data_IF_686379242649
#
_entry.id   IF_686379242649
#
_cell.length_a   1.000
_cell.length_b   1.000
_cell.length_c   1.000
_cell.angle_alpha   90.00
_cell.angle_beta   90.00
_cell.angle_gamma   90.00
#
_symmetry.space_group_name_H-M   'P 1'
#
loop_
_entity.id
_entity.type
_entity.pdbx_description
1 polymer ?
#
# COMPACT_ATOMS: atom_id res chain seq x y z
N UNK A 1 12.17 -35.42 -27.14
CA UNK A 1 11.58 -36.70 -26.28
C UNK A 1 11.54 -37.81 -27.52
N UNK A 2 11.56 -37.62 -28.64
CA UNK A 2 10.73 -38.50 -29.59
C UNK A 2 12.21 -39.25 -29.75
N UNK A 3 13.56 -38.67 -29.50
CA UNK A 3 14.48 -39.53 -29.67
C UNK A 3 15.03 -41.05 -29.03
N UNK A 4 14.21 -40.60 -27.50
CA UNK A 4 14.37 -42.08 -26.92
C UNK A 4 13.89 -43.48 -27.74
N UNK A 5 13.02 -42.96 -28.54
CA UNK A 5 12.23 -44.41 -28.83
C UNK A 5 12.81 -44.28 -30.91
N UNK A 6 13.86 -43.45 -30.96
CA UNK A 6 14.18 -43.39 -31.90
C UNK A 6 15.72 -44.50 -31.95
N UNK A 7 16.30 -44.28 -31.41
CA UNK A 7 17.72 -44.99 -30.61
C UNK A 7 18.13 -46.07 -30.02
N UNK A 8 17.34 -46.99 -30.62
CA UNK A 8 17.11 -48.22 -30.04
C UNK A 8 18.39 -48.94 -30.83
N UNK A 9 18.84 -49.75 -30.06
CA UNK A 9 19.90 -51.10 -29.37
C UNK A 9 19.68 -51.89 -31.09
N UNK A 10 20.16 -52.60 -32.01
CA UNK A 10 19.68 -53.34 -32.65
C UNK A 10 20.38 -54.63 -31.62
N UNK A 11 18.87 -55.59 -31.85
CA UNK A 11 19.37 -56.75 -30.91
C UNK A 11 19.94 -57.88 -32.14
N UNK A 12 21.35 -58.71 -31.92
CA UNK A 12 21.56 -59.71 -32.98
C UNK A 12 20.15 -61.14 -32.86
N UNK A 13 20.48 -61.17 -34.09
CA UNK A 13 19.27 -62.46 -34.45
C UNK A 13 19.80 -63.73 -34.58
N UNK A 14 19.37 -64.45 -34.63
CA UNK A 14 19.52 -65.92 -34.42
C UNK A 14 18.10 -67.46 -34.59
N UNK A 15 18.87 -68.17 -35.65
CA UNK A 15 17.76 -68.89 -36.02
C UNK A 15 17.94 -69.97 -34.81
N UNK A 16 16.54 -70.84 -34.36
CA UNK A 16 16.23 -71.79 -33.59
C UNK A 16 17.05 -72.71 -33.07
N UNK A 17 17.64 -73.55 -34.25
CA UNK A 17 18.44 -74.02 -34.45
C UNK A 17 20.14 -74.01 -34.56
N UNK A 18 20.14 -72.59 -33.94
CA UNK A 18 22.07 -72.15 -33.96
C UNK A 18 22.10 -73.16 -32.92
N UNK A 19 23.92 -73.15 -33.13
CA UNK A 19 24.91 -73.57 -31.62
C UNK A 19 24.87 -72.46 -30.85
N UNK A 20 25.54 -72.97 -29.52
CA UNK A 20 25.96 -72.06 -28.72
C UNK A 20 26.81 -70.85 -28.64
N UNK A 21 28.08 -72.21 -29.39
CA UNK A 21 29.04 -71.07 -30.40
C UNK A 21 28.73 -70.03 -31.34
N UNK A 22 27.39 -70.35 -31.94
CA UNK A 22 26.80 -69.00 -32.57
C UNK A 22 25.93 -67.94 -32.45
N UNK A 23 25.07 -68.22 -31.50
CA UNK A 23 24.62 -67.29 -30.27
C UNK A 23 25.83 -66.16 -29.39
N UNK A 24 26.62 -67.06 -28.85
CA UNK A 24 28.00 -66.59 -28.24
C UNK A 24 28.66 -65.36 -29.51
N UNK A 25 28.59 -65.91 -30.30
CA UNK A 25 29.66 -65.24 -31.30
C UNK A 25 28.79 -63.74 -31.71
N UNK A 26 27.42 -64.32 -32.04
CA UNK A 26 26.29 -63.02 -32.03
C UNK A 26 26.08 -62.36 -31.16
N UNK A 27 26.38 -62.52 -29.75
CA UNK A 27 26.03 -61.40 -28.37
C UNK A 27 27.83 -60.48 -28.51
N UNK A 28 28.18 -61.19 -28.46
CA UNK A 28 30.21 -60.96 -28.59
C UNK A 28 30.43 -59.91 -29.77
N UNK A 29 29.85 -60.04 -31.16
CA UNK A 29 29.99 -58.80 -32.08
C UNK A 29 28.88 -57.92 -32.31
N UNK A 30 27.59 -57.87 -31.13
CA UNK A 30 27.26 -57.00 -30.83
C UNK A 30 27.29 -56.09 -29.31
N UNK A 31 26.87 -54.38 -29.62
CA UNK A 31 26.53 -54.19 -28.60
C UNK A 31 25.51 -54.32 -27.59
N UNK A 32 24.68 -55.50 -27.93
CA UNK A 32 23.50 -55.57 -26.84
C UNK A 32 24.25 -56.64 -26.01
N UNK A 33 23.14 -57.03 -24.48
CA UNK A 33 23.48 -57.81 -23.66
C UNK A 33 22.32 -59.00 -23.83
N UNK A 34 21.49 -58.91 -24.91
CA UNK A 34 20.97 -60.14 -25.66
C UNK A 34 20.62 -60.57 -27.26
N UNK A 35 20.65 -62.15 -27.21
CA UNK A 35 20.32 -62.03 -28.67
C UNK A 35 18.88 -62.69 -28.62
N UNK A 36 18.35 -62.06 -29.86
CA UNK A 36 17.03 -62.58 -30.11
C UNK A 36 16.44 -64.34 -31.39
N UNK A 37 16.03 -64.84 -30.83
CA UNK A 37 15.86 -66.47 -31.67
C UNK A 37 14.36 -65.97 -32.43
N UNK A 38 14.71 -66.32 -33.94
CA UNK A 38 13.39 -65.45 -34.40
C UNK A 38 12.83 -67.29 -35.43
N UNK A 39 12.10 -67.57 -35.79
CA UNK A 39 11.23 -68.51 -36.22
C UNK A 39 10.48 -67.64 -37.30
N UNK A 40 10.42 -68.70 -38.43
CA UNK A 40 10.10 -68.12 -39.74
C UNK A 40 8.48 -67.25 -39.82
N UNK A 41 7.80 -67.97 -38.25
CA UNK A 41 6.36 -66.59 -38.12
C UNK A 41 6.43 -65.74 -37.32
N UNK A 42 7.65 -65.53 -36.46
CA UNK A 42 8.04 -64.39 -35.96
C UNK A 42 8.94 -64.66 -34.59
N UNK A 43 9.11 -64.30 -33.54
CA UNK A 43 9.75 -64.21 -32.37
C UNK A 43 9.65 -65.12 -31.44
N UNK A 44 10.81 -65.92 -31.56
CA UNK A 44 10.55 -67.19 -30.53
C UNK A 44 10.63 -67.22 -29.20
N UNK A 45 11.98 -66.55 -28.61
CA UNK A 45 12.61 -65.94 -27.27
C UNK A 45 13.63 -64.82 -27.28
N UNK A 46 14.60 -64.77 -26.25
CA UNK A 46 15.60 -64.53 -26.33
C UNK A 46 16.65 -65.55 -25.34
N UNK A 47 17.63 -64.99 -25.55
CA UNK A 47 18.56 -65.58 -24.88
C UNK A 47 19.58 -64.45 -24.24
N UNK A 48 19.75 -64.66 -22.43
CA UNK A 48 21.06 -63.63 -22.13
C UNK A 48 22.61 -64.22 -22.34
N UNK A 49 23.27 -63.37 -21.82
CA UNK A 49 24.36 -63.73 -21.93
C UNK A 49 24.46 -64.55 -20.50
N UNK A 50 24.33 -64.49 -19.58
CA UNK A 50 24.15 -65.25 -18.45
C UNK A 50 23.68 -66.54 -18.69
N UNK A 51 22.79 -66.64 -19.36
CA UNK A 51 22.02 -67.98 -19.74
C UNK A 51 23.20 -68.85 -20.96
N UNK A 52 23.70 -68.05 -21.82
CA UNK A 52 24.89 -68.88 -22.63
C UNK A 52 26.31 -69.06 -21.81
N UNK A 53 26.83 -68.32 -20.55
CA UNK A 53 28.01 -69.06 -20.23
C UNK A 53 27.42 -69.73 -19.40
N UNK A 54 25.71 -69.74 -18.81
CA UNK A 54 26.00 -71.25 -17.97
C UNK A 54 26.06 -72.52 -18.83
N UNK A 55 25.81 -72.80 -20.02
CA UNK A 55 25.47 -73.57 -20.67
C UNK A 55 26.71 -73.75 -21.70
N UNK A 56 27.82 -72.94 -21.87
CA UNK A 56 29.05 -73.08 -22.31
C UNK A 56 29.89 -73.75 -21.06
N UNK A 57 29.30 -73.08 -20.12
CA UNK A 57 30.20 -73.93 -18.90
C UNK A 57 29.96 -75.61 -18.57
N UNK A 58 28.78 -76.12 -19.28
CA UNK A 58 28.52 -77.46 -19.11
C UNK A 58 30.04 -78.25 -20.22
N UNK A 59 29.97 -77.57 -20.46
CA UNK A 59 30.69 -78.38 -22.12
C UNK A 59 30.56 -79.36 -23.28
N UNK A 60 31.27 -80.50 -22.92
CA UNK A 60 30.44 -81.62 -24.02
C UNK A 60 28.61 -81.62 -23.72
N UNK A 61 28.47 -81.80 -22.84
CA UNK A 61 26.66 -81.74 -22.29
C UNK A 61 26.19 -80.27 -23.25
N UNK A 62 26.72 -79.12 -22.57
CA UNK A 62 26.39 -78.11 -23.25
C UNK A 62 25.99 -77.73 -25.13
N UNK A 63 26.71 -78.39 -25.68
CA UNK A 63 26.95 -78.84 -26.96
C UNK A 63 26.09 -78.83 -27.79
N UNK A 64 25.14 -80.09 -26.89
CA UNK A 64 23.93 -80.88 -27.45
C UNK A 64 22.35 -79.87 -27.70
N UNK A 65 23.08 -78.97 -27.20
CA UNK A 65 21.73 -77.48 -27.00
C UNK A 65 21.87 -76.83 -27.98
N UNK A 66 20.55 -76.58 -28.45
CA UNK A 66 20.40 -75.08 -29.70
C UNK A 66 19.63 -73.92 -28.62
N UNK A 67 19.73 -72.90 -29.65
CA UNK A 67 19.18 -71.57 -29.38
C UNK A 67 17.66 -71.86 -28.39
N UNK A 68 17.20 -72.68 -29.72
CA UNK A 68 15.40 -72.81 -28.99
C UNK A 68 15.00 -73.57 -27.85
N UNK A 69 16.42 -74.27 -27.51
CA UNK A 69 16.24 -75.05 -26.21
C UNK A 69 16.32 -74.90 -24.61
N UNK A 70 17.12 -73.71 -24.58
CA UNK A 70 17.79 -72.26 -23.66
C UNK A 70 16.93 -71.08 -24.01
N UNK A 71 16.25 -70.29 -24.86
CA UNK A 71 15.46 -69.38 -25.33
C UNK A 71 14.62 -68.86 -24.02
N UNK A 72 15.03 -67.95 -23.61
CA UNK A 72 13.32 -67.62 -22.97
C UNK A 72 12.32 -66.61 -23.45
N UNK A 73 11.03 -67.81 -23.26
CA UNK A 73 10.21 -67.07 -24.15
C UNK A 73 9.53 -66.00 -24.35
N UNK A 74 9.35 -65.08 -25.30
CA UNK A 74 8.71 -63.58 -25.20
C UNK A 74 7.29 -63.99 -25.08
N UNK A 75 6.91 -63.27 -24.17
CA UNK A 75 5.28 -63.21 -23.98
C UNK A 75 4.87 -61.78 -24.88
N UNK A 76 3.92 -61.89 -24.84
CA UNK A 76 3.02 -60.52 -25.33
C UNK A 76 2.88 -59.42 -24.18
N UNK A 77 3.24 -60.09 -23.09
CA UNK A 77 3.55 -59.08 -21.92
C UNK A 77 4.43 -58.46 -21.77
N UNK A 78 5.74 -59.12 -22.53
CA UNK A 78 7.35 -58.41 -22.56
C UNK A 78 7.30 -57.24 -23.75
N UNK A 79 5.97 -57.40 -24.52
CA UNK A 79 6.58 -56.04 -25.93
C UNK A 79 5.55 -55.34 -25.69
N UNK A 80 6.75 -53.99 -26.00
CA UNK A 80 5.72 -52.31 -26.22
C UNK A 80 5.99 -51.78 -27.53
N UNK A 81 4.79 -51.71 -27.70
CA UNK A 81 4.90 -50.27 -28.95
C UNK A 81 5.78 -49.34 -28.89
N UNK A 82 6.28 -49.19 -29.87
CA UNK A 82 6.99 -48.11 -30.42
C UNK A 82 6.88 -46.93 -30.34
N UNK A 83 5.30 -46.27 -29.67
CA UNK A 83 4.52 -45.40 -30.36
C UNK A 83 3.59 -44.80 -28.32
N UNK A 84 4.44 -45.60 -27.48
CA UNK A 84 3.93 -45.00 -26.11
C UNK A 84 5.12 -44.25 -25.76
N UNK A 85 4.09 -43.45 -24.59
CA UNK A 85 4.63 -42.39 -23.75
C UNK A 85 5.71 -42.79 -22.24
N UNK A 86 7.04 -42.25 -22.36
CA UNK A 86 7.92 -42.69 -21.37
C UNK A 86 7.06 -42.85 -20.00
N UNK A 87 6.18 -42.43 -19.55
CA UNK A 87 5.12 -42.38 -18.60
C UNK A 87 4.46 -44.06 -18.60
N UNK A 88 4.02 -44.47 -19.59
CA UNK A 88 3.58 -45.92 -19.26
C UNK A 88 5.06 -47.04 -19.38
N UNK A 89 6.08 -46.38 -19.94
CA UNK A 89 7.37 -47.12 -19.75
C UNK A 89 8.08 -47.36 -18.20
N UNK A 90 7.55 -46.36 -17.75
CA UNK A 90 8.70 -46.06 -16.44
C UNK A 90 7.44 -46.92 -15.43
N UNK A 91 6.14 -46.96 -15.34
CA UNK A 91 5.19 -47.68 -14.74
C UNK A 91 5.57 -49.01 -15.00
N UNK A 92 5.33 -48.84 -16.14
CA UNK A 92 5.84 -51.03 -16.30
C UNK A 92 7.18 -51.41 -15.81
N UNK A 93 8.00 -51.19 -16.12
CA UNK A 93 9.47 -51.12 -15.50
C UNK A 93 9.22 -51.26 -13.87
N UNK A 94 8.54 -50.27 -13.30
CA UNK A 94 7.97 -50.18 -11.79
C UNK A 94 7.61 -51.52 -11.69
N UNK A 95 6.29 -51.73 -12.35
CA UNK A 95 5.84 -53.03 -12.06
C UNK A 95 6.16 -54.38 -12.59
N UNK A 96 6.65 -54.42 -13.50
CA UNK A 96 7.33 -56.05 -14.09
C UNK A 96 8.78 -56.33 -14.01
N UNK A 97 9.30 -55.10 -13.04
CA UNK A 97 11.33 -55.24 -12.59
C UNK A 97 11.89 -55.72 -13.63
N UNK A 98 11.83 -55.11 -15.23
CA UNK A 98 12.69 -55.79 -16.36
C UNK A 98 12.06 -54.39 -17.83
N UNK A 99 13.04 -54.44 -18.15
CA UNK A 99 12.97 -53.66 -18.91
C UNK A 99 12.04 -54.27 -20.32
N UNK A 100 11.41 -53.46 -21.10
CA UNK A 100 10.57 -53.86 -21.90
C UNK A 100 11.44 -53.99 -23.28
N UNK A 101 10.86 -55.09 -24.07
CA UNK A 101 11.25 -55.33 -25.42
C UNK A 101 10.46 -54.14 -26.62
N UNK A 102 11.10 -53.63 -27.73
CA UNK A 102 9.57 -52.84 -28.56
C UNK A 102 9.47 -53.45 -29.32
N UNK A 103 8.46 -53.67 -30.17
CA UNK A 103 8.60 -54.00 -31.30
C UNK A 103 8.17 -52.90 -32.71
N UNK A 104 8.50 -53.47 -33.54
CA UNK A 104 8.69 -52.62 -34.96
C UNK A 104 6.99 -52.97 -35.44
N UNK A 105 7.10 -51.79 -36.63
CA UNK A 105 5.73 -52.29 -37.44
C UNK A 105 6.35 -53.90 -38.06
N UNK A 106 5.13 -54.43 -38.34
CA UNK A 106 5.19 -55.91 -38.91
C UNK A 106 5.52 -57.13 -37.51
N UNK A 107 5.30 -56.38 -35.81
CA UNK A 107 5.29 -57.49 -34.75
C UNK A 107 7.04 -58.19 -34.47
N UNK A 108 7.83 -57.76 -35.65
CA UNK A 108 9.45 -57.98 -35.05
C UNK A 108 9.66 -57.48 -33.82
N UNK A 109 10.69 -57.64 -33.39
CA UNK A 109 11.37 -56.90 -32.03
C UNK A 109 12.50 -56.31 -32.66
N UNK A 110 12.55 -54.77 -32.60
CA UNK A 110 13.18 -53.67 -33.40
C UNK A 110 13.94 -52.87 -32.14
N UNK A 111 14.32 -53.60 -31.11
CA UNK A 111 15.17 -53.34 -29.87
C UNK A 111 15.03 -53.16 -28.67
N UNK A 112 15.60 -52.42 -27.97
CA UNK A 112 15.64 -52.45 -26.05
C UNK A 112 16.08 -51.27 -25.94
N UNK A 113 15.31 -50.84 -24.67
CA UNK A 113 15.97 -49.37 -23.88
C UNK A 113 16.97 -49.42 -23.08
N UNK A 114 17.93 -48.87 -23.28
CA UNK A 114 19.34 -48.47 -22.77
C UNK A 114 19.36 -48.05 -21.60
N UNK A 115 19.44 -48.39 -20.55
CA UNK A 115 19.27 -47.80 -19.30
C UNK A 115 20.20 -46.16 -19.05
N UNK A 116 21.49 -46.48 -19.83
CA UNK A 116 22.27 -45.45 -19.88
C UNK A 116 22.27 -44.32 -20.68
N UNK A 117 21.46 -44.92 -21.69
CA UNK A 117 20.92 -43.54 -22.66
C UNK A 117 19.76 -42.86 -21.60
N UNK A 118 18.78 -43.55 -21.08
CA UNK A 118 17.61 -42.86 -20.73
C UNK A 118 18.23 -42.00 -19.48
N UNK A 119 19.56 -42.43 -18.34
CA UNK A 119 20.00 -41.55 -17.46
C UNK A 119 20.52 -40.13 -18.40
N UNK A 120 21.04 -40.54 -19.67
CA UNK A 120 21.67 -39.39 -20.09
C UNK A 120 20.93 -38.64 -20.68
N UNK A 121 19.44 -38.83 -20.88
CA UNK A 121 18.29 -38.01 -21.28
C UNK A 121 17.90 -37.33 -19.94
N UNK A 122 17.52 -37.72 -18.81
CA UNK A 122 17.30 -37.52 -17.98
C UNK A 122 18.57 -36.18 -17.25
N UNK A 123 19.43 -36.24 -17.39
CA UNK A 123 20.38 -35.75 -16.62
C UNK A 123 20.47 -34.32 -17.46
N UNK A 124 20.25 -34.77 -18.99
CA UNK A 124 20.30 -33.40 -20.16
C UNK A 124 18.78 -32.27 -19.58
N UNK A 125 17.56 -33.20 -19.26
CA UNK A 125 16.47 -32.64 -19.13
C UNK A 125 16.51 -31.66 -17.82
N UNK A 126 17.00 -32.32 -16.55
CA UNK A 126 17.55 -31.79 -15.73
C UNK A 126 18.34 -30.65 -15.68
N UNK A 127 19.44 -30.23 -16.65
CA UNK A 127 20.26 -29.25 -17.14
C UNK A 127 19.71 -28.18 -17.53
N UNK A 128 18.34 -28.81 -18.66
CA UNK A 128 17.67 -27.68 -19.15
C UNK A 128 16.47 -26.81 -18.49
N UNK A 129 16.47 -27.63 -17.39
CA UNK A 129 15.36 -26.82 -16.11
C UNK A 129 16.24 -25.81 -15.41
N UNK A 130 17.34 -26.58 -14.77
CA UNK A 130 18.19 -25.61 -13.97
C UNK A 130 18.36 -24.14 -14.75
N UNK A 131 18.37 -24.25 -16.55
CA UNK A 131 19.36 -23.31 -16.59
C UNK A 131 18.13 -22.12 -17.35
N UNK A 132 16.58 -22.93 -17.68
CA UNK A 132 15.63 -21.88 -17.17
C UNK A 132 15.42 -21.37 -16.07
N UNK A 133 15.36 -22.34 -15.04
CA UNK A 133 14.96 -21.43 -13.67
C UNK A 133 16.22 -20.52 -13.32
N UNK A 134 17.57 -20.42 -13.69
CA UNK A 134 18.32 -19.60 -13.75
C UNK A 134 18.15 -18.28 -14.34
N UNK A 135 17.84 -18.42 -15.35
CA UNK A 135 17.53 -17.34 -16.94
C UNK A 135 15.98 -16.79 -15.98
N UNK A 136 15.20 -17.62 -15.44
CA UNK A 136 14.00 -17.11 -14.59
C UNK A 136 14.52 -16.06 -13.71
N UNK A 137 15.54 -16.14 -12.85
CA UNK A 137 15.67 -15.55 -11.43
C UNK A 137 16.49 -14.43 -11.55
N UNK A 138 16.92 -14.42 -12.76
CA UNK A 138 17.65 -13.21 -13.51
C UNK A 138 17.01 -12.11 -14.03
N UNK A 139 15.91 -12.56 -14.80
CA UNK A 139 14.57 -11.54 -15.31
C UNK A 139 13.89 -10.94 -14.42
N UNK A 140 13.29 -12.11 -13.13
CA UNK A 140 12.77 -11.44 -12.21
C UNK A 140 13.55 -9.83 -11.53
N UNK A 141 14.94 -10.32 -10.94
CA UNK A 141 15.77 -9.12 -10.84
C UNK A 141 16.26 -7.86 -11.25
N UNK A 142 15.97 -7.88 -12.69
CA UNK A 142 16.00 -7.61 -14.13
C UNK A 142 14.72 -6.49 -13.97
N UNK A 143 13.90 -6.88 -13.87
CA UNK A 143 12.57 -6.52 -13.95
C UNK A 143 12.05 -5.79 -12.45
N UNK A 144 12.37 -6.26 -11.71
CA UNK A 144 12.58 -5.84 -10.05
C UNK A 144 13.41 -4.60 -10.15
N UNK A 145 14.39 -4.53 -10.21
CA UNK A 145 15.05 -3.08 -10.78
C UNK A 145 14.82 -2.05 -11.58
N UNK A 146 13.90 -2.51 -12.63
CA UNK A 146 13.37 -1.38 -13.31
C UNK A 146 12.24 -0.40 -12.92
N UNK A 147 12.13 -1.18 -11.64
CA UNK A 147 10.07 -0.38 -10.45
C UNK A 147 11.13 0.87 -10.31
N UNK A 148 10.24 2.01 -10.68
CA UNK A 148 10.32 3.11 -10.11
C UNK A 148 10.14 3.52 -8.48
N UNK A 149 9.94 2.15 -7.80
CA UNK A 149 10.07 2.14 -5.98
C UNK A 149 11.04 1.34 -5.62
N UNK A 150 11.36 1.60 -4.22
CA UNK A 150 12.47 0.52 -3.26
C UNK A 150 11.13 -0.52 -3.22
N UNK A 151 11.91 -1.88 -3.18
CA UNK A 151 10.88 -3.12 -2.76
C UNK A 151 11.98 -4.15 -2.23
N UNK A 152 11.44 -4.76 -1.04
CA UNK A 152 12.43 -5.63 -0.63
C UNK A 152 11.50 -6.74 -0.09
N UNK A 153 11.97 -7.48 -0.02
CA UNK A 153 11.12 -8.92 0.68
C UNK A 153 12.16 -9.21 2.16
N UNK A 154 11.03 -9.45 3.13
CA UNK A 154 11.80 -9.31 4.47
C UNK A 154 11.36 -10.63 5.34
N UNK A 155 11.83 -11.21 5.49
CA UNK A 155 11.53 -12.35 7.21
C UNK A 155 10.52 -11.58 8.11
N UNK A 156 10.26 -13.00 9.09
CA UNK A 156 9.27 -12.55 10.09
C UNK A 156 10.86 -12.07 11.26
N UNK A 157 11.83 -12.69 10.83
CA UNK A 157 13.07 -12.02 11.82
C UNK A 157 13.43 -10.40 11.81
N UNK A 158 12.83 -10.14 10.46
CA UNK A 158 13.46 -8.55 9.82
C UNK A 158 14.75 -8.66 9.03
N UNK A 159 15.07 -10.30 8.60
CA UNK A 159 15.59 -10.28 7.31
C UNK A 159 15.83 -10.01 6.35
N UNK A 160 16.12 -9.07 5.49
CA UNK A 160 15.99 -8.86 4.14
C UNK A 160 16.78 -9.97 3.43
N UNK A 161 15.74 -10.56 2.41
CA UNK A 161 15.90 -11.44 1.53
C UNK A 161 16.48 -11.13 0.34
N UNK A 162 15.81 -10.35 -0.15
CA UNK A 162 16.27 -9.87 -1.98
C UNK A 162 15.65 -8.15 -1.42
N UNK A 163 16.14 -7.75 -2.24
CA UNK A 163 15.73 -6.44 -2.59
C UNK A 163 16.40 -5.73 -3.49
N UNK A 164 15.61 -4.55 -4.42
CA UNK A 164 16.15 -3.95 -5.66
C UNK A 164 17.46 -2.74 -4.84
N UNK A 165 17.40 -2.44 -5.78
CA UNK A 165 18.80 -1.65 -5.69
C UNK A 165 18.28 0.02 -4.68
N UNK A 166 17.42 0.21 -5.34
CA UNK A 166 16.56 1.55 -4.05
C UNK A 166 16.43 1.40 -3.41
N UNK A 167 15.88 -0.12 -2.80
CA UNK A 167 15.54 0.03 -1.06
C UNK A 167 17.04 -0.80 -0.21
N UNK A 168 17.89 -1.26 -1.45
CA UNK A 168 19.43 -1.32 -0.48
C UNK A 168 20.05 -0.15 -0.23
N UNK A 169 20.21 1.13 -1.20
CA UNK A 169 20.59 2.25 -1.03
C UNK A 169 19.56 3.20 0.15
N UNK A 170 18.34 2.97 0.48
CA UNK A 170 17.43 3.73 1.52
C UNK A 170 17.75 2.78 2.37
N UNK A 171 17.55 1.37 3.06
CA UNK A 171 17.86 1.00 4.11
C UNK A 171 19.20 1.14 4.19
N UNK A 172 20.46 0.96 3.55
CA UNK A 172 21.74 1.05 4.27
C UNK A 172 22.38 2.89 4.54
N UNK A 173 21.42 4.13 4.03
CA UNK A 173 22.01 5.14 4.23
C UNK A 173 21.19 5.31 5.50
N UNK A 174 20.13 4.93 6.10
CA UNK A 174 19.14 4.83 7.28
C UNK A 174 19.66 4.35 8.22
N UNK A 175 20.62 3.08 7.90
CA UNK A 175 21.14 2.16 8.84
C UNK A 175 20.33 1.64 9.37
N UNK A 176 19.24 1.25 8.44
CA UNK A 176 18.18 -0.20 9.37
C UNK A 176 18.43 -1.30 9.26
N UNK A 177 18.92 -1.36 11.03
CA UNK A 177 19.01 -2.88 10.91
C UNK A 177 17.87 -3.56 11.27
N UNK A 178 18.33 -5.51 11.20
CA UNK A 178 17.76 -6.16 11.72
C UNK A 178 16.11 -5.95 12.44
N UNK A 179 16.65 -5.53 13.65
CA UNK A 179 15.94 -5.72 14.67
C UNK A 179 14.63 -4.08 14.61
N UNK A 180 15.30 -3.17 13.88
CA UNK A 180 14.37 -2.14 13.43
C UNK A 180 13.54 -2.57 12.49
N UNK A 181 13.79 -3.29 11.67
CA UNK A 181 13.31 -3.75 10.21
C UNK A 181 11.71 -4.72 10.99
N UNK A 182 12.42 -5.30 11.52
CA UNK A 182 11.34 -6.60 12.56
C UNK A 182 10.11 -5.53 13.18
N UNK A 183 10.88 -4.40 13.94
CA UNK A 183 9.80 -3.42 14.94
C UNK A 183 8.80 -2.79 13.92
N UNK A 184 9.42 -2.24 12.51
CA UNK A 184 8.33 -1.91 11.33
C UNK A 184 7.64 -3.34 10.99
N UNK A 185 7.78 -4.32 10.66
CA UNK A 185 7.00 -4.88 10.22
C UNK A 185 6.23 -5.39 10.70
N UNK A 186 6.06 -5.60 12.44
CA UNK A 186 5.74 -6.31 13.87
C UNK A 186 4.26 -5.34 13.83
N UNK A 187 5.09 -3.47 13.64
CA UNK A 187 3.71 -2.70 13.84
C UNK A 187 3.11 -2.30 12.95
N UNK A 188 3.28 -3.03 11.42
CA UNK A 188 2.92 -1.74 10.46
C UNK A 188 2.62 -0.72 10.15
N UNK A 189 3.75 -0.22 11.04
CA UNK A 189 4.03 1.22 10.11
C UNK A 189 4.79 1.54 9.03
N UNK A 190 3.93 2.84 9.22
CA UNK A 190 4.22 3.79 8.21
C UNK A 190 5.37 4.56 8.44
N UNK A 191 6.50 4.97 7.94
CA UNK A 191 7.95 5.23 8.03
C UNK A 191 8.43 6.24 6.76
N UNK A 192 8.73 7.67 7.55
CA UNK A 192 9.28 8.35 6.00
C UNK A 192 10.81 8.22 6.17
N UNK A 193 11.45 7.65 5.48
CA UNK A 193 13.12 8.11 5.33
C UNK A 193 13.23 9.36 4.21
N UNK A 194 14.32 9.44 5.00
CA UNK A 194 15.24 10.28 4.12
C UNK A 194 16.51 10.21 3.59
N UNK A 195 16.82 10.32 2.07
CA UNK A 195 17.91 10.11 1.71
C UNK A 195 19.58 11.17 1.83
N UNK A 196 20.45 11.11 1.78
CA UNK A 196 21.53 11.83 1.24
C UNK A 196 21.56 12.58 0.20
N UNK A 197 20.46 12.56 -0.40
CA UNK A 197 20.20 13.47 -1.75
C UNK A 197 18.83 14.11 -1.20
N UNK A 198 18.48 14.25 -0.13
CA UNK A 198 17.08 14.74 0.31
C UNK A 198 16.24 14.32 -0.53
N UNK A 199 15.73 13.06 -0.48
CA UNK A 199 14.63 12.45 -1.42
C UNK A 199 14.04 11.86 0.01
N UNK A 200 12.89 11.91 -0.03
CA UNK A 200 11.55 11.52 1.07
C UNK A 200 10.91 9.97 0.54
N UNK A 201 10.71 9.14 1.35
CA UNK A 201 10.54 7.51 0.96
C UNK A 201 9.98 7.52 2.25
N UNK A 202 8.66 7.20 1.25
CA UNK A 202 7.78 6.66 2.67
C UNK A 202 7.56 5.14 2.30
N UNK A 203 7.65 4.68 3.54
CA UNK A 203 8.22 2.71 3.42
C UNK A 203 6.28 2.53 3.74
N UNK A 204 5.92 1.54 2.95
CA UNK A 204 4.75 0.67 3.70
C UNK A 204 5.52 -0.84 3.47
N UNK A 205 4.75 -1.75 4.57
CA UNK A 205 4.72 -3.11 5.03
C UNK A 205 3.68 -4.19 4.25
N UNK A 206 3.15 -4.54 3.66
CA UNK A 206 2.35 -5.88 3.31
C UNK A 206 2.92 -7.14 3.88
N UNK A 207 1.57 -7.85 4.17
CA UNK A 207 1.48 -9.22 4.31
C UNK A 207 1.59 -9.73 3.09
N UNK A 208 2.17 -11.02 2.37
CA UNK A 208 1.91 -11.58 1.93
C UNK A 208 1.50 -13.43 2.35
N UNK A 209 0.24 -13.19 1.74
CA UNK A 209 -0.53 -14.22 2.31
C UNK A 209 -0.40 -16.03 2.13
N UNK A 210 0.28 -16.72 2.99
CA UNK A 210 0.26 -18.03 2.64
C UNK A 210 2.03 -17.96 2.48
N UNK A 211 2.91 -16.60 3.16
CA UNK A 211 3.96 -17.35 3.72
C UNK A 211 4.63 -16.91 4.88
N UNK A 212 5.46 -17.38 5.27
CA UNK A 212 6.42 -15.76 6.59
C UNK A 212 7.00 -15.20 6.39
N UNK A 213 6.48 -14.14 5.04
CA UNK A 213 7.67 -13.24 4.00
C UNK A 213 7.02 -11.95 4.53
N UNK A 214 7.34 -10.45 4.25
CA UNK A 214 6.69 -9.41 4.20
C UNK A 214 7.08 -8.55 2.69
N UNK A 215 6.02 -7.55 2.21
CA UNK A 215 6.37 -6.95 1.20
C UNK A 215 6.67 -5.50 1.62
N UNK A 216 8.15 -4.89 1.50
CA UNK A 216 8.59 -3.93 2.22
C UNK A 216 8.61 -3.00 0.68
N UNK A 217 8.04 -1.40 0.75
CA UNK A 217 7.97 -1.24 -0.38
C UNK A 217 8.18 0.42 0.19
N UNK A 218 9.12 1.08 -0.80
CA UNK A 218 9.64 2.41 -0.35
C UNK A 218 9.36 3.41 -2.06
N UNK A 219 8.57 4.05 -1.20
CA UNK A 219 7.55 4.99 -2.85
C UNK A 219 8.11 6.67 -2.56
N UNK A 220 8.66 7.44 -3.34
CA UNK A 220 9.12 8.46 -2.88
C UNK A 220 7.70 9.41 -3.25
N UNK A 221 7.81 10.20 -2.00
CA UNK A 221 7.23 11.00 -1.27
C UNK A 221 7.65 12.78 -1.39
N UNK A 222 8.68 13.05 -2.37
CA UNK A 222 9.57 14.20 -2.08
C UNK A 222 9.21 14.97 -2.26
N UNK A 223 7.96 15.46 -3.33
CA UNK A 223 6.94 16.30 -3.94
C UNK A 223 5.94 16.67 -2.67
N UNK A 224 5.56 15.44 -2.09
CA UNK A 224 4.31 15.95 -1.56
C UNK A 224 4.70 16.04 -0.08
N UNK A 225 6.07 15.77 0.37
CA UNK A 225 6.80 16.02 1.75
C UNK A 225 7.31 17.65 1.67
N UNK A 226 7.76 18.02 0.27
CA UNK A 226 8.13 19.85 0.21
C UNK A 226 7.45 20.72 0.42
N UNK A 227 6.10 19.60 -0.41
CA UNK A 227 4.85 20.65 -0.22
C UNK A 227 4.31 21.20 0.91
N UNK A 228 4.29 19.89 1.51
CA UNK A 228 4.37 19.88 3.12
C UNK A 228 4.95 20.74 4.20
N UNK A 229 6.30 20.53 3.69
CA UNK A 229 7.10 21.49 4.45
C UNK A 229 6.61 23.25 4.00
N UNK A 230 6.84 23.45 3.06
CA UNK A 230 6.65 24.85 2.37
C UNK A 230 5.47 25.15 3.11
N UNK A 231 4.06 24.74 3.03
CA UNK A 231 3.03 24.91 3.59
C UNK A 231 3.23 25.06 5.13
N UNK A 232 3.69 24.26 5.47
CA UNK A 232 4.32 24.68 7.56
C UNK A 232 5.08 26.06 7.72
N UNK A 233 6.02 26.15 6.87
CA UNK A 233 6.52 27.53 6.53
C UNK A 233 5.78 28.55 6.50
N UNK A 234 5.25 28.74 5.58
CA UNK A 234 4.51 30.17 5.45
C UNK A 234 3.06 29.97 6.25
N UNK A 235 2.61 29.01 7.21
CA UNK A 235 2.05 29.57 7.92
C UNK A 235 2.24 29.70 9.22
N UNK A 236 3.97 28.95 9.46
CA UNK A 236 5.08 29.81 10.65
C UNK A 236 5.65 31.23 10.47
N UNK A 237 5.79 31.69 9.00
CA UNK A 237 5.97 32.65 8.97
C UNK A 237 4.66 33.95 9.10
N UNK A 238 3.41 33.67 8.83
CA UNK A 238 2.26 34.49 8.72
C UNK A 238 2.11 34.38 10.25
N UNK A 239 2.16 33.46 11.28
CA UNK A 239 1.95 32.81 12.53
C UNK A 239 3.16 34.07 13.33
N UNK A 240 4.22 33.95 13.40
CA UNK A 240 5.13 34.89 13.32
C UNK A 240 4.81 36.79 13.03
N UNK A 241 4.62 36.63 11.81
CA UNK A 241 4.30 38.04 10.88
C UNK A 241 3.04 38.80 12.08
N UNK A 242 2.42 37.91 12.25
CA UNK A 242 0.96 38.09 13.45
C UNK A 242 1.28 38.81 14.49
N UNK A 243 1.80 37.86 15.12
CA UNK A 243 2.54 38.23 16.36
C UNK A 243 3.68 39.10 16.67
N UNK A 244 4.31 39.83 16.07
CA UNK A 244 5.03 40.98 15.55
C UNK A 244 4.21 42.38 16.05
N UNK A 245 3.14 41.74 15.06
CA UNK A 245 2.01 43.29 14.64
C UNK A 245 1.06 43.26 16.21
N UNK A 246 0.89 42.29 16.78
CA UNK A 246 0.61 42.45 17.72
C UNK A 246 0.93 43.49 18.95
N UNK A 247 0.05 44.58 19.58
CA UNK A 247 0.60 45.92 20.12
C UNK A 247 1.44 45.42 21.48
N UNK A 248 1.17 44.20 21.85
CA UNK A 248 0.78 43.24 23.34
C UNK A 248 1.46 42.14 22.85
N UNK A 249 2.49 41.32 23.56
CA UNK A 249 2.72 39.85 23.55
C UNK A 249 1.59 38.99 24.40
N UNK A 250 1.54 39.79 25.27
CA UNK A 250 0.59 39.37 26.22
C UNK A 250 -1.22 38.93 25.88
N UNK A 251 -1.58 39.41 24.64
CA UNK A 251 -2.54 39.44 23.75
C UNK A 251 -2.06 38.36 23.17
N UNK A 252 -1.29 37.62 22.23
CA UNK A 252 -0.81 36.31 21.76
C UNK A 252 -0.61 34.88 22.72
N UNK A 253 -0.37 35.71 24.03
CA UNK A 253 0.00 34.26 25.05
C UNK A 253 -1.42 33.99 25.67
N UNK A 254 -2.25 35.06 25.61
CA UNK A 254 -3.99 35.25 26.23
C UNK A 254 -4.09 34.32 24.73
N UNK A 255 -4.68 34.70 23.85
CA UNK A 255 -4.86 34.10 22.71
C UNK A 255 -4.64 32.68 22.73
N UNK A 256 -3.28 32.29 22.88
CA UNK A 256 -2.67 30.96 22.60
C UNK A 256 -3.31 30.03 23.86
N UNK A 257 -3.08 30.62 25.24
CA UNK A 257 -3.66 29.37 26.42
C UNK A 257 -5.49 29.21 26.63
N UNK A 258 -5.58 29.74 25.33
CA UNK A 258 -7.60 29.28 25.40
C UNK A 258 -7.68 28.59 24.12
N UNK A 259 -7.99 27.50 24.57
CA UNK A 259 -8.67 26.06 23.65
C UNK A 259 -9.72 26.58 22.99
N UNK A 260 -9.90 25.63 21.68
CA UNK A 260 -10.58 25.01 21.40
C UNK A 260 -11.17 23.84 20.87
N UNK A 261 -12.58 23.19 21.04
CA UNK A 261 -13.10 21.84 20.90
C UNK A 261 -13.68 21.55 19.86
N UNK A 262 -13.17 20.33 19.28
CA UNK A 262 -14.14 19.68 18.43
C UNK A 262 -14.90 18.60 18.83
N UNK A 263 -16.11 18.47 18.49
CA UNK A 263 -17.06 18.03 19.18
C UNK A 263 -18.58 17.21 17.79
N UNK A 264 -18.95 16.42 18.75
CA UNK A 264 -19.59 15.38 18.15
C UNK A 264 -21.60 16.04 18.72
N UNK A 265 -22.31 16.41 18.47
CA UNK A 265 -23.34 17.04 19.13
C UNK A 265 -24.33 15.95 18.89
N UNK A 266 -24.90 14.86 19.77
CA UNK A 266 -26.06 14.20 19.73
C UNK A 266 -27.45 15.12 19.58
N UNK A 267 -28.55 14.76 19.12
CA UNK A 267 -29.81 15.80 19.16
C UNK A 267 -31.04 15.05 19.59
N UNK A 268 -30.08 13.79 19.82
CA UNK A 268 -31.33 13.10 20.94
C UNK A 268 -31.54 13.45 22.44
N UNK A 269 -30.34 13.96 22.93
CA UNK A 269 -29.43 13.77 24.32
C UNK A 269 -29.54 15.09 24.51
N UNK A 270 -29.23 15.95 23.23
CA UNK A 270 -28.40 17.64 23.47
C UNK A 270 -27.40 17.36 24.06
N UNK A 271 -26.48 16.06 24.40
CA UNK A 271 -25.24 16.53 24.86
C UNK A 271 -24.19 16.37 23.77
N UNK A 272 -22.95 17.01 24.12
CA UNK A 272 -21.87 17.20 23.11
C UNK A 272 -20.73 16.01 23.73
N UNK A 273 -20.07 15.44 22.35
CA UNK A 273 -19.19 14.56 22.86
C UNK A 273 -17.80 14.96 22.08
N UNK A 274 -16.65 15.31 23.06
CA UNK A 274 -15.19 15.66 22.58
C UNK A 274 -14.49 15.04 21.96
N UNK A 275 -14.32 15.12 20.82
CA UNK A 275 -13.64 14.00 19.74
C UNK A 275 -12.34 14.88 19.68
N UNK A 276 -11.83 16.28 19.80
CA UNK A 276 -10.68 16.86 19.62
C UNK A 276 -9.99 18.57 20.40
N UNK A 277 -9.02 18.19 21.05
CA UNK A 277 -8.57 19.61 21.60
C UNK A 277 -7.84 20.44 21.14
N UNK A 278 -7.98 21.39 20.39
CA UNK A 278 -7.33 22.13 19.47
C UNK A 278 -6.65 23.60 20.72
N UNK A 279 -5.60 22.68 20.78
CA UNK A 279 -4.24 24.01 21.89
C UNK A 279 -4.12 24.94 20.25
N UNK A 280 -3.92 26.33 21.59
CA UNK A 280 -4.08 27.90 21.01
C UNK A 280 -5.13 27.58 19.88
N UNK A 281 -6.67 27.49 20.18
CA UNK A 281 -7.76 27.27 19.35
C UNK A 281 -7.88 28.53 19.25
N UNK A 282 -7.75 29.59 20.43
CA UNK A 282 -8.94 30.98 20.00
C UNK A 282 -7.83 31.54 19.10
N UNK A 283 -6.32 31.57 19.43
CA UNK A 283 -5.74 32.13 18.35
C UNK A 283 -5.67 31.94 16.90
N UNK A 284 -5.87 30.52 16.40
CA UNK A 284 -6.18 30.12 15.49
C UNK A 284 -7.22 30.63 14.69
N UNK A 285 -8.59 30.81 15.20
CA UNK A 285 -9.96 31.65 15.01
C UNK A 285 -9.39 32.71 14.93
N UNK A 286 -8.27 33.50 15.90
CA UNK A 286 -8.44 35.01 15.01
C UNK A 286 -7.66 35.13 13.77
N UNK A 287 -6.71 34.02 13.72
CA UNK A 287 -5.66 34.06 12.29
C UNK A 287 -6.98 34.20 11.15
N UNK A 288 -8.26 32.83 10.99
CA UNK A 288 -8.90 32.82 10.45
C UNK A 288 -9.87 33.94 10.10
N UNK A 289 -10.20 34.27 11.14
CA UNK A 289 -11.07 36.05 11.01
C UNK A 289 -10.33 36.68 10.27
N UNK A 290 -8.95 37.43 10.51
CA UNK A 290 -8.49 37.87 9.36
C UNK A 290 -8.27 37.60 8.62
N UNK A 291 -8.05 36.47 7.91
CA UNK A 291 -7.96 35.64 6.75
C UNK A 291 -9.15 36.35 5.65
N UNK A 292 -10.30 35.33 6.69
CA UNK A 292 -11.66 36.30 6.18
C UNK A 292 -11.76 37.94 5.88
N UNK A 293 -11.48 38.83 6.42
CA UNK A 293 -11.25 40.16 6.61
C UNK A 293 -10.30 40.44 5.30
N UNK A 294 -9.31 40.25 5.08
CA UNK A 294 -8.28 39.91 3.70
C UNK A 294 -8.72 39.79 2.75
N UNK A 295 -9.69 38.78 2.82
CA UNK A 295 -10.28 38.42 1.48
C UNK A 295 -11.40 38.88 0.61
N UNK A 296 -12.02 39.50 2.02
CA UNK A 296 -13.35 40.36 2.13
C UNK A 296 -12.74 42.02 1.13
N UNK A 297 -11.74 42.52 1.83
CA UNK A 297 -10.94 43.72 1.72
C UNK A 297 -10.47 43.31 0.06
N UNK A 298 -10.10 42.61 -0.39
CA UNK A 298 -9.54 42.13 -1.73
C UNK A 298 -10.53 42.26 -2.94
N UNK A 299 -11.68 42.28 -2.27
CA UNK A 299 -13.08 42.28 -3.47
C UNK A 299 -13.58 43.52 -2.92
N UNK A 300 -13.17 44.48 -2.30
CA UNK A 300 -13.45 45.94 -1.97
C UNK A 300 -14.59 46.27 -0.70
N UNK A 301 -14.88 45.27 -0.18
CA UNK A 301 -15.83 45.28 0.76
C UNK A 301 -15.56 46.50 1.76
N UNK A 302 -14.05 46.80 2.31
CA UNK A 302 -13.65 48.07 2.73
C UNK A 302 -13.61 49.28 2.27
N UNK A 303 -14.00 48.90 1.17
CA UNK A 303 -14.16 50.77 0.19
C UNK A 303 -15.93 51.78 0.36
N UNK A 304 -16.56 50.61 0.99
CA UNK A 304 -18.09 50.96 1.34
C UNK A 304 -17.82 51.79 2.78
N UNK A 305 -19.14 52.75 2.49
CA UNK A 305 -18.94 53.73 3.83
C UNK A 305 -19.74 52.77 5.15
N UNK A 306 -18.81 53.48 6.16
CA UNK A 306 -19.38 52.75 7.41
C UNK A 306 -18.53 51.41 7.77
N UNK A 307 -17.36 50.88 6.79
CA UNK A 307 -16.35 49.68 6.94
C UNK A 307 -14.92 50.49 7.37
N UNK A 308 -14.57 50.03 8.49
CA UNK A 308 -13.42 50.61 8.78
C UNK A 308 -12.04 49.33 8.84
N UNK A 309 -11.28 48.92 8.47
CA UNK A 309 -10.55 48.35 8.35
C UNK A 309 -10.05 48.10 9.69
N UNK A 310 -9.58 49.39 10.47
CA UNK A 310 -8.12 49.48 11.40
C UNK A 310 -9.33 49.02 12.44
N UNK A 311 -10.40 49.30 12.69
CA UNK A 311 -11.33 48.83 13.97
C UNK A 311 -11.65 47.62 13.60
N UNK A 312 -12.37 46.69 12.64
CA UNK A 312 -12.58 44.91 12.33
C UNK A 312 -11.39 44.40 12.68
N UNK A 313 -9.64 44.81 12.64
CA UNK A 313 -8.94 44.29 12.86
C UNK A 313 -8.79 44.37 14.10
N UNK A 314 -8.84 45.53 14.75
CA UNK A 314 -8.43 45.51 16.06
C UNK A 314 -9.40 44.81 17.39
N UNK A 315 -10.93 44.73 16.82
CA UNK A 315 -11.78 44.14 17.33
C UNK A 315 -11.81 42.47 16.97
N UNK A 316 -11.41 42.34 16.21
CA UNK A 316 -10.80 40.29 15.69
C UNK A 316 -9.91 40.27 16.75
N UNK A 317 -8.68 40.98 16.96
CA UNK A 317 -7.95 40.48 17.29
C UNK A 317 -8.15 40.42 19.43
N UNK A 318 -8.93 41.26 19.55
CA UNK A 318 -9.26 41.65 21.29
C UNK A 318 -10.79 40.61 21.45
N UNK A 319 -11.69 40.64 20.87
CA UNK A 319 -12.70 39.96 21.21
C UNK A 319 -12.89 39.02 22.11
N UNK A 320 -11.78 37.88 21.62
CA UNK A 320 -11.81 36.88 22.71
C UNK A 320 -10.78 36.96 24.08
N UNK A 321 -10.27 37.48 24.28
CA UNK A 321 -9.57 37.59 24.93
C UNK A 321 -9.83 37.32 26.48
N UNK A 322 -11.16 37.71 26.92
CA UNK A 322 -12.02 37.78 27.85
C UNK A 322 -12.70 36.05 27.99
N UNK A 323 -12.32 35.73 26.69
CA UNK A 323 -12.98 33.93 27.33
C UNK A 323 -12.15 33.05 27.68
N UNK A 324 -13.01 31.95 28.89
CA UNK A 324 -12.79 31.25 29.78
C UNK A 324 -13.35 29.77 29.08
N UNK A 325 -12.50 28.90 29.14
CA UNK A 325 -12.97 27.83 28.50
C UNK A 325 -12.73 26.68 29.96
N UNK A 326 -13.42 25.56 30.12
CA UNK A 326 -13.19 24.64 30.81
C UNK A 326 -12.24 24.02 29.92
N UNK A 327 -11.88 22.87 31.17
CA UNK A 327 -10.56 21.79 31.38
C UNK A 327 -11.54 20.39 30.71
N UNK A 328 -11.53 20.02 28.98
CA UNK A 328 -12.41 19.24 28.76
C UNK A 328 -10.95 18.06 28.15
N UNK A 329 -11.80 16.89 27.66
CA UNK A 329 -10.50 15.75 27.07
C UNK A 329 -11.48 15.45 26.21
N UNK A 330 -10.74 14.53 25.62
CA UNK A 330 -10.88 13.49 23.86
C UNK A 330 -12.06 12.60 25.06
N UNK A 331 -12.98 12.26 24.52
CA UNK A 331 -13.96 11.38 25.44
C UNK A 331 -15.17 11.77 25.95
N UNK A 332 -14.76 13.28 26.49
CA UNK A 332 -16.21 13.62 27.78
C UNK A 332 -17.10 14.02 27.49
N UNK A 333 -18.43 13.81 27.72
CA UNK A 333 -19.81 13.63 27.04
C UNK A 333 -20.22 14.53 28.38
N UNK A 334 -20.68 16.30 27.65
CA UNK A 334 -20.94 16.86 27.92
C UNK A 334 -22.66 18.04 28.14
N UNK A 335 -23.34 18.11 28.83
CA UNK A 335 -24.40 19.11 28.41
C UNK A 335 -23.03 20.55 28.17
N UNK A 336 -23.22 21.30 27.03
CA UNK A 336 -23.13 22.53 26.75
C UNK A 336 -23.75 23.58 27.08
N UNK A 337 -24.57 23.24 27.33
CA UNK A 337 -25.43 24.66 28.27
C UNK A 337 -24.59 25.13 29.86
N UNK A 338 -24.37 23.84 30.03
CA UNK A 338 -23.99 23.71 31.70
C UNK A 338 -22.40 24.12 31.97
N UNK A 339 -21.15 23.82 30.75
CA UNK A 339 -20.30 23.76 31.03
C UNK A 339 -19.51 24.77 30.37
N UNK A 340 -19.95 25.08 29.32
CA UNK A 340 -19.69 26.39 28.63
C UNK A 340 -19.96 27.73 29.17
N UNK A 341 -18.98 28.59 29.91
CA UNK A 341 -20.07 30.09 29.24
C UNK A 341 -20.51 30.48 28.36
N UNK A 342 -21.80 31.30 28.64
CA UNK A 342 -22.52 32.29 27.71
C UNK A 342 -21.75 33.01 27.46
N UNK A 343 -22.00 33.17 26.33
CA UNK A 343 -20.84 33.98 25.00
C UNK A 343 -20.65 35.30 25.59
N UNK A 344 -21.79 35.93 25.43
CA UNK A 344 -21.93 37.49 26.38
C UNK A 344 -21.27 37.95 27.20
N UNK A 345 -20.77 36.89 28.05
CA UNK A 345 -20.05 36.88 29.08
C UNK A 345 -18.82 37.54 29.23
N UNK A 346 -18.54 36.62 27.95
CA UNK A 346 -16.74 36.97 27.59
C UNK A 346 -16.71 38.24 26.79
N UNK A 347 -17.71 38.60 25.38
CA UNK A 347 -17.89 40.01 25.02
C UNK A 347 -17.77 40.70 25.69
N UNK A 348 -18.39 41.05 27.09
CA UNK A 348 -18.40 42.40 27.43
C UNK A 348 -17.00 42.23 28.81
N UNK A 349 -16.79 40.81 29.34
CA UNK A 349 -15.46 41.11 29.49
C UNK A 349 -14.56 41.56 29.09
N UNK A 350 -14.22 40.74 27.47
CA UNK A 350 -13.30 41.32 26.38
C UNK A 350 -12.81 42.80 26.08
N UNK A 351 -14.58 42.87 26.05
CA UNK A 351 -14.50 44.29 25.40
C UNK A 351 -14.09 45.40 26.66
N UNK A 352 -14.34 45.07 28.01
CA UNK A 352 -14.01 46.20 29.14
C UNK A 352 -12.34 46.08 29.26
N UNK A 353 -11.95 44.64 29.60
CA UNK A 353 -10.30 44.48 29.39
C UNK A 353 -9.59 45.27 28.22
N UNK A 354 -10.22 44.79 26.72
CA UNK A 354 -9.87 45.74 25.97
C UNK A 354 -9.37 47.39 25.94
N UNK A 355 -10.56 48.16 26.47
CA UNK A 355 -11.03 49.28 26.99
C UNK A 355 -9.53 49.93 28.24
N UNK A 356 -9.94 48.99 29.10
CA UNK A 356 -9.19 49.01 30.46
C UNK A 356 -7.99 49.40 29.88
N UNK A 357 -6.97 48.21 29.34
CA UNK A 357 -6.04 48.11 28.71
C UNK A 357 -4.95 48.40 27.67
N UNK A 358 -6.12 48.69 26.77
CA UNK A 358 -5.46 48.94 25.27
C UNK A 358 -5.87 50.47 24.48
N UNK A 359 -6.85 50.85 25.46
CA UNK A 359 -7.48 52.30 25.60
C UNK A 359 -7.86 52.28 23.52
N UNK A 360 -9.11 51.49 23.46
CA UNK A 360 -9.53 51.14 22.60
C UNK A 360 -10.19 52.13 22.35
N UNK A 361 -11.14 52.51 20.62
CA UNK A 361 -12.13 53.82 20.23
C UNK A 361 -13.56 52.56 20.41
N UNK A 362 -14.49 53.48 20.95
CA UNK A 362 -15.89 53.02 21.27
C UNK A 362 -16.31 52.16 19.87
N UNK A 363 -16.21 52.81 18.34
CA UNK A 363 -16.77 51.46 17.60
C UNK A 363 -16.30 50.03 17.89
N UNK A 364 -14.88 49.97 18.35
CA UNK A 364 -14.40 48.51 18.47
C UNK A 364 -14.77 48.21 19.95
N UNK A 365 -14.79 48.46 21.02
CA UNK A 365 -15.55 48.52 22.19
C UNK A 365 -16.93 48.06 22.05
N UNK A 366 -17.92 48.69 21.11
CA UNK A 366 -19.00 47.93 20.85
C UNK A 366 -18.85 46.77 19.46
N UNK A 367 -18.43 46.86 18.87
CA UNK A 367 -17.89 45.64 17.90
C UNK A 367 -17.73 44.29 19.24
N UNK A 368 -16.74 44.42 19.69
CA UNK A 368 -16.52 43.81 20.87
C UNK A 368 -17.86 43.47 21.80
N UNK A 369 -18.15 43.94 22.47
CA UNK A 369 -19.22 43.73 23.11
C UNK A 369 -20.52 43.19 22.93
N UNK A 370 -20.78 43.25 21.74
CA UNK A 370 -21.92 42.78 21.10
C UNK A 370 -21.96 41.79 20.22
N UNK A 371 -20.63 41.33 19.90
CA UNK A 371 -20.74 40.17 18.60
C UNK A 371 -21.66 39.18 18.63
N UNK A 372 -21.84 38.44 19.97
CA UNK A 372 -22.81 37.71 20.36
C UNK A 372 -24.84 37.78 20.14
N UNK A 373 -24.69 38.79 20.59
CA UNK A 373 -26.27 39.34 20.47
C UNK A 373 -26.46 39.34 18.85
N UNK A 374 -27.84 38.95 19.40
CA UNK A 374 -28.64 39.14 17.53
C UNK A 374 -29.22 40.78 17.27
N UNK A 375 -29.36 41.30 15.86
CA UNK A 375 -29.14 42.13 16.00
C UNK A 375 -30.59 43.08 16.87
N UNK A 376 -30.94 42.59 17.40
CA UNK A 376 -32.91 42.51 17.99
C UNK A 376 -31.98 42.69 19.05
N UNK A 377 -31.47 42.40 19.77
CA UNK A 377 -30.66 41.97 21.23
C UNK A 377 -29.74 43.67 21.83
N UNK A 378 -29.56 44.03 20.42
CA UNK A 378 -28.42 45.65 21.05
C UNK A 378 -29.63 46.09 21.47
N UNK A 379 -28.80 47.28 22.07
CA UNK A 379 -29.45 48.42 22.63
C UNK A 379 -30.32 49.31 22.24
N UNK A 380 -30.82 50.03 22.78
CA UNK A 380 -31.52 51.10 21.43
C UNK A 380 -30.64 52.51 21.32
N UNK A 381 -29.55 52.43 22.20
CA UNK A 381 -28.61 53.65 21.89
C UNK A 381 -27.30 53.24 21.01
N UNK A 382 -27.57 52.05 20.51
CA UNK A 382 -26.42 51.19 19.75
C UNK A 382 -26.17 52.23 18.52
N UNK A 383 -24.50 52.79 18.09
CA UNK A 383 -24.80 53.70 16.87
C UNK A 383 -24.88 52.52 15.39
N UNK A 384 -26.06 53.16 14.78
CA UNK A 384 -26.48 52.63 13.49
C UNK A 384 -26.02 52.83 12.59
N UNK A 385 -24.79 53.26 12.42
CA UNK A 385 -23.37 53.77 11.56
C UNK A 385 -22.90 52.61 11.62
N UNK A 386 -22.52 52.06 12.81
CA UNK A 386 -21.95 50.29 13.11
C UNK A 386 -22.16 49.00 12.63
N UNK A 387 -23.72 48.98 12.28
CA UNK A 387 -24.79 47.89 11.88
C UNK A 387 -23.67 47.22 10.50
N UNK A 388 -23.38 47.79 9.56
CA UNK A 388 -22.52 47.15 8.27
C UNK A 388 -21.26 46.26 9.06
N UNK A 389 -20.37 46.62 9.26
CA UNK A 389 -19.12 46.49 10.18
C UNK A 389 -19.86 44.93 11.11
N UNK A 390 -20.83 45.86 11.88
CA UNK A 390 -21.35 44.33 12.79
C UNK A 390 -21.78 43.31 12.44
N UNK A 391 -22.61 43.25 11.46
CA UNK A 391 -22.89 42.08 10.72
C UNK A 391 -22.35 41.52 9.84
N UNK A 392 -20.97 41.81 9.52
CA UNK A 392 -20.11 41.28 8.84
C UNK A 392 -18.94 40.57 9.74
N UNK A 393 -19.02 41.69 11.12
CA UNK A 393 -17.97 40.73 12.15
C UNK A 393 -18.77 39.63 12.67
N UNK A 394 -19.92 39.58 12.60
CA UNK A 394 -20.51 38.35 13.49
C UNK A 394 -20.92 37.56 11.96
N UNK A 395 -20.92 37.44 11.08
CA UNK A 395 -20.94 36.52 9.90
C UNK A 395 -19.06 35.99 10.04
N UNK A 396 -17.92 37.15 9.98
CA UNK A 396 -16.77 35.96 10.35
C UNK A 396 -16.25 35.55 11.14
N UNK A 397 -16.78 35.83 12.45
CA UNK A 397 -17.00 35.05 13.56
C UNK A 397 -17.25 33.41 13.85
N UNK A 398 -18.59 33.59 13.23
CA UNK A 398 -18.85 32.51 12.98
C UNK A 398 -18.14 31.43 12.24
N UNK A 399 -18.03 31.66 10.88
CA UNK A 399 -17.52 30.99 9.71
C UNK A 399 -15.99 30.68 10.04
N UNK A 400 -15.02 31.51 10.91
CA UNK A 400 -13.86 30.52 11.56
C UNK A 400 -13.87 30.36 12.66
N UNK A 401 -15.07 30.27 13.47
CA UNK A 401 -15.05 29.24 14.51
C UNK A 401 -15.49 27.81 13.52
N UNK A 402 -15.86 27.70 12.75
CA UNK A 402 -16.45 26.25 11.46
C UNK A 402 -15.10 26.21 11.20
N UNK A 403 -14.10 27.01 10.48
CA UNK A 403 -12.82 26.67 9.85
C UNK A 403 -11.76 26.06 10.74
N UNK A 404 -12.18 26.64 12.49
CA UNK A 404 -11.11 26.15 13.24
C UNK A 404 -11.94 24.50 14.31
N UNK A 405 -12.94 24.90 14.02
CA UNK A 405 -13.44 23.63 14.46
C UNK A 405 -13.78 22.24 14.09
N UNK A 406 -14.23 22.73 12.71
CA UNK A 406 -14.83 21.47 11.71
C UNK A 406 -14.11 21.40 10.74
N UNK A 407 -12.84 22.07 10.73
CA UNK A 407 -12.49 21.79 9.14
C UNK A 407 -12.80 22.61 8.23
N UNK A 408 -14.34 23.54 7.92
CA UNK A 408 -14.66 23.91 7.25
C UNK A 408 -13.81 24.59 6.47
N UNK A 409 -14.23 24.66 4.86
CA UNK A 409 -13.83 25.70 3.44
C UNK A 409 -14.62 26.37 3.53
N UNK A 410 -14.10 27.62 3.31
CA UNK A 410 -15.75 29.15 3.43
C UNK A 410 -14.87 29.70 1.62
N UNK A 411 -15.70 29.83 1.08
CA UNK A 411 -16.05 30.16 -0.15
C UNK A 411 -16.52 31.52 0.17
N UNK A 412 -16.21 32.58 0.35
CA UNK A 412 -16.74 34.13 0.30
C UNK A 412 -16.68 35.00 -0.90
N UNK A 413 -17.79 35.40 -1.46
CA UNK A 413 -17.77 36.55 -2.66
C UNK A 413 -18.74 37.47 -2.23
N UNK A 414 -17.96 38.79 -2.75
CA UNK A 414 -18.56 40.34 -2.17
C UNK A 414 -18.90 40.73 -3.58
N UNK A 415 -20.04 41.66 -3.48
CA UNK A 415 -20.74 42.48 -4.55
C UNK A 415 -21.46 43.38 -4.12
N UNK A 416 -20.49 44.45 -3.56
CA UNK A 416 -21.00 45.51 -2.58
C UNK A 416 -21.19 45.20 -2.02
N UNK A 417 -22.52 45.53 -1.49
CA UNK A 417 -23.30 45.65 0.00
C UNK A 417 -23.37 44.26 0.29
N UNK A 418 -23.49 42.95 -0.57
CA UNK A 418 -24.21 41.63 -0.65
C UNK A 418 -22.51 40.54 -0.45
N UNK A 419 -22.54 40.36 0.32
CA UNK A 419 -21.97 39.35 0.90
C UNK A 419 -22.54 37.44 0.49
N UNK A 420 -22.15 36.72 -0.53
CA UNK A 420 -22.16 35.23 -0.73
C UNK A 420 -21.05 34.08 0.21
N UNK A 421 -21.88 33.44 0.76
CA UNK A 421 -20.90 32.41 1.44
C UNK A 421 -20.91 30.95 1.12
N UNK A 422 -20.31 30.14 0.57
CA UNK A 422 -20.15 28.59 0.61
C UNK A 422 -19.49 28.30 1.55
N UNK A 423 -19.98 27.20 2.35
CA UNK A 423 -19.16 26.91 3.55
C UNK A 423 -19.08 24.88 3.47
N UNK A 424 -17.97 24.24 3.43
CA UNK A 424 -18.23 22.91 3.20
C UNK A 424 -17.42 22.72 4.53
N UNK A 425 -17.79 21.16 5.35
CA UNK A 425 -17.63 21.31 6.52
C UNK A 425 -16.75 19.43 6.17
N UNK A 426 -16.29 19.00 7.27
CA UNK A 426 -16.17 17.98 7.46
C UNK A 426 -16.92 16.95 8.06
N UNK A 427 -18.00 17.97 8.11
CA UNK A 427 -19.69 17.46 9.42
C UNK A 427 -20.24 17.97 8.20
N UNK A 428 -21.07 17.18 7.06
CA UNK A 428 -22.07 17.56 6.06
C UNK A 428 -22.85 18.25 6.93
N UNK A 429 -23.48 18.02 8.06
CA UNK A 429 -24.70 18.55 8.91
C UNK A 429 -24.78 20.41 8.94
N UNK A 430 -23.18 20.87 9.06
CA UNK A 430 -22.83 22.55 8.46
C UNK A 430 -22.81 22.65 7.14
N UNK A 431 -22.80 22.06 6.07
CA UNK A 431 -22.18 22.26 4.77
C UNK A 431 -23.95 23.52 4.40
N UNK A 432 -23.46 24.49 4.02
CA UNK A 432 -24.43 25.32 4.36
C UNK A 432 -24.00 26.74 2.98
N UNK A 433 -24.99 27.59 2.49
CA UNK A 433 -24.61 28.72 1.94
C UNK A 433 -26.12 29.77 2.41
N UNK A 434 -24.74 31.17 2.50
CA UNK A 434 -25.41 32.59 3.10
C UNK A 434 -25.14 33.08 2.32
N UNK A 435 -26.37 33.63 2.00
CA UNK A 435 -26.51 35.18 1.59
C UNK A 435 -27.03 36.62 2.55
N UNK A 436 -25.95 37.47 2.46
CA UNK A 436 -26.51 38.47 3.76
C UNK A 436 -26.00 40.10 2.50
N UNK A 437 -26.98 40.85 3.15
CA UNK A 437 -27.02 42.34 2.82
C UNK A 437 -26.34 42.87 3.86
N UNK A 438 -24.76 43.31 4.21
CA UNK A 438 -24.55 43.90 5.23
C UNK A 438 -25.06 45.38 5.50
N UNK A 439 -25.96 46.26 5.08
CA UNK A 439 -26.66 47.24 4.94
C UNK A 439 -28.51 47.53 5.20
N UNK A 440 -29.06 46.40 4.64
CA UNK A 440 -29.84 45.97 5.19
C UNK A 440 -30.34 45.35 6.45
N UNK A 441 -29.51 44.24 6.52
CA UNK A 441 -29.78 43.24 7.37
C UNK A 441 -30.21 41.78 6.63
N UNK A 442 -30.68 42.02 5.64
CA UNK A 442 -31.14 40.81 4.95
C UNK A 442 -29.90 39.69 5.27
N UNK A 443 -30.81 38.75 5.64
CA UNK A 443 -29.84 37.02 5.49
C UNK A 443 -30.99 36.48 5.55
N UNK A 444 -30.23 35.39 4.61
CA UNK A 444 -31.00 33.44 4.08
C UNK A 444 -29.58 32.66 4.32
N UNK A 445 -29.92 31.94 4.88
CA UNK A 445 -29.48 30.50 5.04
C UNK A 445 -29.97 29.23 4.49
N UNK A 446 -29.22 28.60 3.21
CA UNK A 446 -29.79 27.28 2.75
C UNK A 446 -28.53 25.82 3.09
N UNK A 447 -28.82 24.79 3.54
CA UNK A 447 -28.51 23.61 3.68
C UNK A 447 -27.89 22.95 1.92
N UNK A 448 -27.04 22.70 2.44
CA UNK A 448 -26.64 21.66 1.31
C UNK A 448 -26.47 19.97 1.17
#
# INVERSE_FOLDING_TARGET
>A
MEDILMDRCDLPVVPPDASLKEVAKALLESEGALVIVEKEEGVYGYIDGKTIIKWLLMGDEGAKFKAKDIAVLIKDEDKLESSMDIEAIVERINKCGRLPLFTGKEGKIAGRLSPDKLIGELARSHGEERKKRVDTEHLIEAVINLLPFGIALVSEGGEVVQANRLAMEIISENSIGTEEMKAIVKNNQRKIFTTKTGTYYRMCTDILRETNYFLVTFADITAEYTMMEKLRSSQSEVETAFSIMLPDQRIEARLKSIVEYMDEYDESTGMIKITGVIKNGCFRHVINMLKLIADAFRQGLMELPGMDKNALVQATVLHDIGKVQPDLKIGDIVNPKEVFEKGHHHAFRGADLSRALYNIDDKVYYLIKYHHHVENELPSDFPQYLLPMYRFFRLIDGLSAGITRRGSKVAMKVKGTRIHVKEESSFPTYNQEIEMDIYTGFFASRKL
#
